data_IF_770543159411
#
_entry.id   IF_770543159411
#
_cell.length_a   1.000
_cell.length_b   1.000
_cell.length_c   1.000
_cell.angle_alpha   90.00
_cell.angle_beta   90.00
_cell.angle_gamma   90.00
#
_symmetry.space_group_name_H-M   'P 1'
#
loop_
_entity.id
_entity.type
_entity.pdbx_description
1 polymer ?
#
# COMPACT_ATOMS: atom_id res chain seq x y z
N UNK A 1 -14.30 24.70 -37.27
CA UNK A 1 -14.23 22.79 -37.66
C UNK A 1 -12.41 23.31 -37.64
N UNK A 2 -12.41 22.10 -36.42
CA UNK A 2 -10.91 21.85 -36.06
C UNK A 2 -9.90 21.78 -37.69
N UNK A 3 -8.92 22.44 -37.10
CA UNK A 3 -7.81 22.73 -38.42
C UNK A 3 -6.94 21.55 -38.28
N UNK A 4 -6.37 20.80 -39.33
CA UNK A 4 -5.22 19.98 -39.18
C UNK A 4 -4.47 20.13 -38.42
N UNK A 5 -3.89 21.13 -38.38
CA UNK A 5 -3.11 21.69 -37.00
C UNK A 5 -3.40 21.58 -35.47
N UNK A 6 -4.31 21.63 -34.95
CA UNK A 6 -5.03 20.82 -34.22
C UNK A 6 -5.59 19.39 -34.26
N UNK A 7 -5.29 18.59 -34.96
CA UNK A 7 -5.31 17.32 -34.70
C UNK A 7 -3.66 17.09 -34.50
N UNK A 8 -2.81 17.61 -35.32
CA UNK A 8 -1.18 17.45 -35.01
C UNK A 8 -0.99 17.59 -33.64
N UNK A 9 -1.76 18.84 -33.30
CA UNK A 9 -1.15 19.37 -31.89
C UNK A 9 -1.80 18.53 -30.94
N UNK A 10 -2.95 17.35 -30.32
CA UNK A 10 -3.66 16.36 -30.18
C UNK A 10 -2.36 15.41 -29.81
N UNK A 11 -2.13 14.49 -31.29
CA UNK A 11 -1.24 13.90 -31.39
C UNK A 11 0.08 14.15 -31.31
N UNK A 12 0.86 14.85 -31.09
CA UNK A 12 1.66 15.30 -30.34
C UNK A 12 1.57 15.30 -28.48
N UNK A 13 0.11 15.47 -28.12
CA UNK A 13 0.22 15.86 -26.74
C UNK A 13 -0.26 14.37 -26.24
N UNK A 14 -0.89 13.57 -27.02
CA UNK A 14 -0.81 11.93 -26.25
C UNK A 14 0.73 11.10 -26.55
N UNK A 15 1.21 11.59 -27.53
CA UNK A 15 3.04 10.92 -27.72
C UNK A 15 3.75 11.49 -26.76
N UNK A 16 3.32 12.69 -25.98
CA UNK A 16 4.46 13.11 -25.16
C UNK A 16 3.73 12.56 -23.69
N UNK A 17 2.37 12.67 -23.38
CA UNK A 17 1.54 11.50 -22.32
C UNK A 17 2.20 10.71 -21.98
N UNK A 18 1.87 9.58 -23.27
CA UNK A 18 2.70 8.60 -23.49
C UNK A 18 3.92 8.21 -22.98
N UNK A 19 4.64 8.48 -23.18
CA UNK A 19 6.08 8.97 -22.78
C UNK A 19 6.05 9.06 -21.13
N UNK A 20 5.62 10.18 -21.11
CA UNK A 20 5.78 10.21 -19.23
C UNK A 20 4.79 9.12 -18.42
N UNK A 21 4.39 8.52 -18.94
CA UNK A 21 3.43 7.56 -18.07
C UNK A 21 3.75 6.23 -18.57
N UNK A 22 4.63 6.02 -19.48
CA UNK A 22 5.64 4.79 -19.89
C UNK A 22 6.72 5.07 -18.51
N UNK A 23 7.30 6.06 -18.81
CA UNK A 23 8.58 6.47 -17.64
C UNK A 23 8.42 6.27 -16.00
N UNK A 24 6.62 7.30 -15.57
CA UNK A 24 5.94 6.51 -14.74
C UNK A 24 5.91 5.21 -13.87
N UNK A 25 5.35 4.26 -15.38
CA UNK A 25 5.18 2.81 -14.91
C UNK A 25 6.55 2.11 -14.34
N UNK A 26 8.00 2.39 -15.21
CA UNK A 26 8.77 1.90 -14.71
C UNK A 26 9.44 2.51 -13.64
N UNK A 27 9.60 3.66 -13.44
CA UNK A 27 10.01 4.18 -11.78
C UNK A 27 8.84 3.92 -11.01
N UNK A 28 8.13 2.98 -11.15
CA UNK A 28 6.32 2.82 -9.81
C UNK A 28 6.75 1.09 -9.71
N UNK A 29 7.51 0.40 -10.73
CA UNK A 29 7.27 -1.06 -10.78
C UNK A 29 9.17 -1.09 -9.77
N UNK A 30 10.05 0.51 -10.18
CA UNK A 30 11.44 -0.52 -9.44
C UNK A 30 11.02 0.22 -7.47
N UNK A 31 10.43 1.21 -7.57
CA UNK A 31 9.89 1.32 -6.37
C UNK A 31 8.92 0.18 -5.97
N UNK A 32 8.32 -0.77 -6.18
CA UNK A 32 7.93 -1.63 -5.76
C UNK A 32 8.77 -2.75 -5.52
N UNK A 33 9.61 -2.91 -6.23
CA UNK A 33 10.45 -4.27 -6.44
C UNK A 33 11.67 -3.85 -5.16
N UNK A 34 12.05 -2.83 -4.93
CA UNK A 34 12.63 -2.11 -3.59
C UNK A 34 11.61 -2.30 -2.52
N UNK A 35 10.30 -2.06 -2.52
CA UNK A 35 9.51 -2.48 -1.27
C UNK A 35 9.65 -3.72 -0.93
N UNK A 36 8.92 -4.69 -1.55
CA UNK A 36 9.39 -5.92 -2.06
C UNK A 36 10.25 -6.85 -1.08
N UNK A 37 11.62 -6.21 -1.77
CA UNK A 37 12.52 -6.66 -0.93
C UNK A 37 12.89 -6.39 0.72
N UNK A 38 12.37 -5.00 0.71
CA UNK A 38 12.18 -4.75 2.17
C UNK A 38 11.63 -5.62 2.87
N UNK A 39 10.61 -5.96 2.62
CA UNK A 39 9.42 -7.09 3.09
C UNK A 39 10.30 -8.52 3.06
N UNK A 40 10.73 -8.88 2.49
CA UNK A 40 11.31 -9.89 2.01
C UNK A 40 12.26 -10.36 3.53
N UNK A 41 12.92 -9.18 3.43
CA UNK A 41 14.45 -8.81 4.56
C UNK A 41 13.93 -8.93 5.56
N UNK A 42 12.97 -8.28 6.23
CA UNK A 42 12.29 -8.02 7.36
C UNK A 42 11.67 -9.63 7.91
N UNK A 43 11.22 -10.25 7.07
CA UNK A 43 10.05 -11.06 7.38
C UNK A 43 10.87 -12.18 8.33
N UNK A 44 12.43 -12.56 8.36
CA UNK A 44 12.67 -13.64 9.19
C UNK A 44 12.71 -12.82 10.61
N UNK A 45 13.11 -11.45 10.36
CA UNK A 45 12.63 -10.94 11.90
C UNK A 45 11.51 -10.44 12.46
N UNK A 46 10.23 -10.91 11.77
CA UNK A 46 9.08 -10.79 11.88
C UNK A 46 8.45 -11.95 12.54
N UNK A 47 8.67 -13.04 12.02
CA UNK A 47 9.00 -14.63 12.02
C UNK A 47 8.85 -14.96 13.69
N UNK A 48 10.49 -14.26 13.50
CA UNK A 48 11.30 -14.84 14.76
C UNK A 48 10.31 -14.03 16.30
N UNK A 49 10.26 -12.76 16.03
CA UNK A 49 9.29 -11.93 17.02
C UNK A 49 7.70 -12.70 17.25
N UNK A 50 6.81 -13.19 16.00
CA UNK A 50 6.01 -13.71 16.09
C UNK A 50 6.20 -15.26 16.92
N UNK A 51 6.77 -15.67 17.41
CA UNK A 51 7.39 -17.21 17.38
C UNK A 51 7.30 -16.58 19.39
N UNK A 52 8.25 -15.91 19.61
CA UNK A 52 8.95 -15.57 21.26
C UNK A 52 7.42 -14.62 21.59
N UNK A 53 6.74 -13.91 20.90
CA UNK A 53 5.56 -13.35 21.34
C UNK A 53 4.01 -14.63 21.81
N UNK A 54 4.46 -15.39 20.89
CA UNK A 54 3.47 -16.58 21.20
C UNK A 54 3.57 -17.43 22.04
N UNK A 55 5.38 -17.89 21.96
CA UNK A 55 6.25 -18.47 23.73
C UNK A 55 6.02 -17.72 24.79
N UNK A 56 6.14 -16.50 24.81
CA UNK A 56 5.55 -15.93 26.13
C UNK A 56 3.66 -15.55 26.19
N UNK A 57 3.15 -15.95 25.10
CA UNK A 57 1.77 -15.73 25.62
C UNK A 57 1.08 -17.12 25.85
N UNK A 58 2.24 -17.93 25.67
CA UNK A 58 1.74 -19.66 26.49
C UNK A 58 2.12 -19.65 27.63
N UNK A 59 2.97 -18.59 28.16
CA UNK A 59 3.93 -18.89 29.52
C UNK A 59 3.31 -17.95 30.16
N UNK A 60 2.63 -17.74 30.02
CA UNK A 60 2.02 -15.78 30.72
C UNK A 60 1.03 -16.42 31.58
N UNK A 61 1.30 -16.10 32.82
CA UNK A 61 0.22 -16.03 33.81
C UNK A 61 -0.31 -14.82 34.93
N UNK A 62 -1.60 -14.98 34.87
CA UNK A 62 -2.04 -13.51 35.85
C UNK A 62 -3.10 -13.03 34.61
N UNK A 63 -4.21 -11.69 34.33
CA UNK A 63 -4.90 -10.92 33.77
C UNK A 63 -3.87 -10.09 32.79
N UNK A 64 -3.77 -10.45 32.19
CA UNK A 64 -2.87 -9.75 31.17
C UNK A 64 -4.26 -8.97 29.79
N UNK A 65 -4.25 -7.47 29.99
CA UNK A 65 -4.70 -6.78 29.31
C UNK A 65 -5.30 -6.69 27.68
N UNK A 66 -3.44 -7.29 27.24
CA UNK A 66 -3.81 -7.19 25.82
C UNK A 66 -3.63 -9.06 25.46
N UNK A 67 -4.33 -9.87 26.62
CA UNK A 67 -4.24 -11.28 25.90
C UNK A 67 -5.76 -11.57 26.60
N UNK A 68 -6.23 -10.69 27.30
CA UNK A 68 -7.34 -10.79 27.59
C UNK A 68 -8.56 -10.52 27.39
N UNK A 69 -9.67 -10.75 26.73
CA UNK A 69 -10.45 -10.36 25.89
C UNK A 69 -11.44 -9.29 26.90
N UNK A 70 -11.77 -8.01 26.54
CA UNK A 70 -12.46 -7.54 27.48
C UNK A 70 -13.96 -6.80 26.75
N UNK A 71 -14.88 -6.40 27.28
CA UNK A 71 -16.18 -6.11 26.72
C UNK A 71 -16.16 -4.71 25.90
N UNK A 72 -16.11 -4.62 24.81
CA UNK A 72 -15.80 -3.82 23.19
C UNK A 72 -16.47 -2.66 23.57
N UNK A 73 -16.43 -1.68 24.05
CA UNK A 73 -16.80 -0.54 23.92
C UNK A 73 -16.93 0.54 23.17
N UNK A 74 -15.72 0.67 22.31
CA UNK A 74 -15.06 0.96 21.25
C UNK A 74 -13.84 0.52 20.39
N UNK A 75 -14.30 0.16 19.38
CA UNK A 75 -13.28 0.11 17.94
C UNK A 75 -12.56 0.75 17.64
N UNK A 76 -11.03 1.13 17.39
CA UNK A 76 -10.34 1.82 16.51
C UNK A 76 -10.04 0.97 15.47
N UNK A 77 -10.39 1.79 14.24
CA UNK A 77 -10.21 1.27 12.77
C UNK A 77 -8.78 2.07 12.47
N UNK A 78 -7.99 1.49 11.86
CA UNK A 78 -6.61 2.45 11.56
C UNK A 78 -6.52 1.95 10.18
N UNK A 79 -7.29 3.05 9.16
CA UNK A 79 -6.77 2.44 7.64
C UNK A 79 -5.37 3.11 7.10
N UNK A 80 -4.95 2.23 6.10
CA UNK A 80 -3.59 3.13 5.26
C UNK A 80 -3.92 2.67 3.57
N UNK A 81 -3.54 4.75 3.31
CA UNK A 81 -3.49 4.36 2.13
C UNK A 81 -2.27 4.97 1.54
N UNK A 82 -2.56 5.39 0.06
CA UNK A 82 -1.49 5.91 -0.46
C UNK A 82 -1.28 7.27 -0.14
N UNK A 83 -0.36 8.20 -0.13
CA UNK A 83 -0.36 9.70 -0.20
C UNK A 83 -0.26 10.15 -1.78
N UNK A 84 -0.19 9.65 -2.95
CA UNK A 84 0.13 9.97 -4.31
C UNK A 84 -1.18 9.04 -5.04
N UNK A 85 -1.75 10.27 -6.07
CA UNK A 85 -2.99 9.64 -6.79
C UNK A 85 -2.13 8.78 -8.06
N UNK A 86 -3.08 8.89 -9.21
CA UNK A 86 -3.14 7.84 -10.37
C UNK A 86 -2.49 6.60 -9.61
N UNK A 87 -2.67 5.85 -8.90
CA UNK A 87 -2.98 4.62 -8.51
C UNK A 87 -4.33 3.94 -8.76
N UNK A 88 -4.71 4.59 -10.05
CA UNK A 88 -6.24 3.72 -10.50
C UNK A 88 -7.05 3.76 -9.31
N UNK A 89 -7.49 2.72 -8.90
CA UNK A 89 -8.69 2.58 -7.60
C UNK A 89 -8.39 2.35 -6.40
N UNK A 90 -7.05 2.08 -6.27
CA UNK A 90 -6.41 1.90 -4.93
C UNK A 90 -6.80 2.30 -3.38
N UNK A 91 -6.99 3.50 -3.16
CA UNK A 91 -6.97 4.44 -2.33
C UNK A 91 -8.73 4.62 -1.86
N UNK A 92 -9.72 4.54 -2.84
CA UNK A 92 -11.05 4.35 -3.38
C UNK A 92 -11.90 3.31 -2.84
N UNK A 93 -11.02 1.97 -3.25
CA UNK A 93 -11.08 0.57 -2.37
C UNK A 93 -10.81 0.21 -1.29
N UNK A 94 -10.14 1.03 -0.92
CA UNK A 94 -9.35 0.80 0.92
C UNK A 94 -10.20 1.69 1.78
N UNK A 95 -10.80 2.73 1.35
CA UNK A 95 -11.43 3.80 2.07
C UNK A 95 -13.38 3.31 2.16
N UNK A 96 -13.67 2.36 1.06
CA UNK A 96 -15.01 1.93 0.85
C UNK A 96 -14.82 0.36 1.71
N UNK A 97 -13.79 0.07 2.02
CA UNK A 97 -13.66 -1.09 2.62
C UNK A 97 -13.55 -1.25 4.38
N UNK A 98 -13.25 0.20 4.50
CA UNK A 98 -12.98 -0.09 6.11
C UNK A 98 -13.75 1.18 6.34
#
# INVERSE_FOLDING_TARGET
MASARDYQRQINTVKNQARVFSALQTVSSVKFRKAEARVKRARPYAENVEQMMRDVAGSASGDLPLLTGREVSRVAVCTLTADRGLAGGFNAQVLRRT
#
